data_IF_902095554404
#
_entry.id   IF_902095554404
#
_cell.length_a   1.000
_cell.length_b   1.000
_cell.length_c   1.000
_cell.angle_alpha   90.00
_cell.angle_beta   90.00
_cell.angle_gamma   90.00
#
_symmetry.space_group_name_H-M   'P 1'
#
loop_
_entity.id
_entity.type
_entity.pdbx_description
1 polymer ?
#
# COMPACT_ATOMS: atom_id res chain seq x y z
N UNK A 1 -9.98 -6.81 -7.92
CA UNK A 1 -10.51 -5.79 -7.37
C UNK A 1 -10.29 -4.72 -8.23
N UNK A 2 -10.91 -4.11 -8.58
CA UNK A 2 -11.07 -2.39 -9.25
C UNK A 2 -11.60 -1.87 -7.78
N UNK A 3 -10.31 -1.30 -6.86
CA UNK A 3 -9.92 -0.13 -5.44
C UNK A 3 -9.48 -0.93 -4.90
N UNK A 4 -8.88 -0.54 -4.13
CA UNK A 4 -8.06 -1.36 -2.50
C UNK A 4 -9.22 -0.73 -1.79
N UNK A 5 -10.33 -1.46 -1.16
CA UNK A 5 -10.85 -0.68 0.31
C UNK A 5 -10.48 -1.40 1.58
N UNK A 6 -10.79 -0.67 2.62
CA UNK A 6 -10.43 -0.89 3.72
C UNK A 6 -10.78 -2.09 4.00
N UNK A 7 -12.09 -2.99 3.92
CA UNK A 7 -12.72 -4.18 4.63
C UNK A 7 -11.77 -5.23 3.28
N UNK A 8 -10.67 -4.44 2.05
CA UNK A 8 -10.39 -5.42 1.83
C UNK A 8 -9.06 -5.93 2.33
N UNK A 9 -8.50 -4.55 2.96
CA UNK A 9 -7.26 -4.90 3.53
C UNK A 9 -7.32 -5.34 5.04
N UNK A 10 -8.55 -5.05 5.61
CA UNK A 10 -8.59 -5.75 6.70
C UNK A 10 -8.77 -7.53 6.79
N UNK A 11 -9.24 -7.82 5.09
CA UNK A 11 -9.37 -9.38 5.19
C UNK A 11 -8.57 -10.03 4.98
N UNK A 12 -7.44 -9.08 3.58
CA UNK A 12 -6.39 -9.58 3.84
C UNK A 12 -5.23 -9.77 5.04
N UNK A 13 -5.55 -9.13 5.57
CA UNK A 13 -4.95 -8.95 7.22
C UNK A 13 -5.26 -10.21 8.15
N UNK A 14 -5.97 -11.23 8.00
CA UNK A 14 -7.05 -11.84 8.52
C UNK A 14 -7.83 -11.49 9.34
N UNK A 15 -8.45 -10.49 9.42
CA UNK A 15 -9.59 -9.61 10.63
C UNK A 15 -9.17 -8.73 11.15
N UNK A 16 -7.68 -8.72 11.37
CA UNK A 16 -6.97 -7.25 12.19
C UNK A 16 -7.32 -6.17 11.46
N UNK A 17 -7.55 -5.11 12.06
CA UNK A 17 -7.07 -3.42 12.27
C UNK A 17 -8.71 -3.16 12.03
N UNK A 18 -8.83 -1.70 11.61
CA UNK A 18 -9.68 -0.90 11.59
C UNK A 18 -10.28 -0.54 10.34
N UNK A 19 -11.14 -0.62 9.16
CA UNK A 19 -11.74 -0.87 8.23
C UNK A 19 -11.66 0.30 7.70
N UNK A 20 -12.20 1.86 8.54
CA UNK A 20 -12.08 2.82 8.00
C UNK A 20 -10.98 3.49 8.71
N UNK A 21 -9.65 3.41 9.34
CA UNK A 21 -8.17 3.60 9.03
C UNK A 21 -8.00 3.43 7.86
N UNK A 22 -7.57 1.88 7.56
CA UNK A 22 -6.96 0.98 6.28
C UNK A 22 -7.86 1.48 4.59
N UNK A 23 -8.87 2.26 5.43
CA UNK A 23 -9.29 2.90 3.90
C UNK A 23 -8.95 4.30 3.74
N UNK A 24 -8.23 4.78 4.56
CA UNK A 24 -7.96 6.03 4.12
C UNK A 24 -6.44 5.59 3.87
N UNK A 25 -5.89 4.57 4.47
CA UNK A 25 -4.53 4.47 4.21
C UNK A 25 -4.61 4.06 2.68
N UNK A 26 -5.49 3.47 2.23
CA UNK A 26 -5.96 2.87 0.78
C UNK A 26 -5.45 3.86 -0.10
N UNK A 27 -6.57 4.59 0.29
CA UNK A 27 -6.50 6.05 -0.74
C UNK A 27 -5.12 6.69 -0.93
N UNK A 28 -4.39 7.30 -0.06
CA UNK A 28 -3.29 7.88 -0.08
C UNK A 28 -2.05 6.75 -0.68
N UNK A 29 -1.94 5.45 -0.44
CA UNK A 29 -0.91 4.13 -0.89
C UNK A 29 -1.28 4.81 -2.69
N UNK A 30 -2.84 4.69 -3.13
CA UNK A 30 -2.94 4.45 -4.67
C UNK A 30 -2.55 5.97 -4.73
N UNK A 31 -2.72 7.38 -4.40
CA UNK A 31 -2.17 8.11 -5.09
C UNK A 31 -0.84 8.67 -5.37
N UNK A 32 -0.06 7.78 -3.93
CA UNK A 32 1.45 7.62 -4.45
C UNK A 32 2.26 6.60 -5.14
N UNK A 33 0.89 5.63 -6.07
CA UNK A 33 1.22 4.75 -6.30
C UNK A 33 1.47 5.50 -8.08
N UNK A 34 -0.17 6.03 -8.21
CA UNK A 34 -0.48 6.70 -9.49
C UNK A 34 0.40 7.87 -9.84
N UNK A 35 0.96 8.62 -8.59
CA UNK A 35 1.66 9.86 -9.02
C UNK A 35 3.48 8.87 -9.36
N UNK A 36 3.83 7.65 -8.85
CA UNK A 36 4.95 7.33 -9.28
C UNK A 36 4.88 6.51 -10.59
N UNK A 37 3.77 6.08 -11.14
CA UNK A 37 3.63 5.85 -12.35
C UNK A 37 3.20 7.04 -13.48
N UNK A 38 3.31 7.46 -13.12
CA UNK A 38 2.06 8.68 -13.80
C UNK A 38 0.98 8.45 -14.61
N UNK A 39 0.39 8.09 -13.62
CA UNK A 39 -0.88 7.55 -13.62
C UNK A 39 -1.20 5.80 -14.85
N UNK A 40 0.34 5.68 -15.24
CA UNK A 40 0.29 4.19 -15.98
C UNK A 40 -0.11 2.91 -14.48
N UNK A 41 -0.58 1.79 -15.30
CA UNK A 41 -1.13 0.73 -14.81
C UNK A 41 -3.03 1.48 -14.00
N UNK A 42 -3.40 2.23 -14.53
CA UNK A 42 -4.27 2.58 -13.96
C UNK A 42 -5.00 2.79 -15.39
N UNK A 43 -6.59 2.70 -14.97
CA UNK A 43 -7.87 2.90 -15.80
C UNK A 43 -8.08 4.30 -16.00
N UNK A 44 -9.33 4.32 -17.28
CA UNK A 44 -9.33 6.01 -17.40
C UNK A 44 -10.07 6.48 -16.11
N UNK A 45 -10.88 5.48 -14.92
CA UNK A 45 -12.18 5.69 -13.93
C UNK A 45 -11.04 6.09 -12.54
N UNK A 46 -9.26 5.60 -13.11
CA UNK A 46 -8.49 6.18 -12.17
C UNK A 46 -8.23 4.80 -11.14
N UNK A 47 -8.85 3.76 -11.73
CA UNK A 47 -8.56 2.42 -11.00
C UNK A 47 -7.61 1.85 -11.04
N UNK A 48 -7.13 1.21 -9.97
CA UNK A 48 -5.58 -0.04 -10.39
C UNK A 48 -6.15 -1.24 -10.78
N UNK A 49 -5.28 -1.28 -12.00
CA UNK A 49 -5.00 -2.94 -12.33
C UNK A 49 -4.81 -3.66 -11.28
N UNK A 50 -4.99 -5.10 -11.95
CA UNK A 50 -4.67 -6.37 -10.39
C UNK A 50 -3.34 -5.89 -9.76
N UNK A 51 -1.91 -5.67 -10.77
CA UNK A 51 -1.28 -5.98 -10.07
C UNK A 51 -0.60 -4.89 -9.63
N UNK A 52 -1.33 -3.32 -9.80
CA UNK A 52 -0.53 -2.25 -9.22
C UNK A 52 -1.69 -2.03 -7.67
N UNK A 53 -2.79 -2.74 -7.88
CA UNK A 53 -3.72 -3.19 -6.38
C UNK A 53 -2.95 -4.04 -5.68
N UNK A 54 -2.48 -5.19 -6.23
CA UNK A 54 -1.78 -5.79 -4.97
C UNK A 54 -0.47 -5.04 -4.59
N UNK A 55 0.00 -4.41 -5.46
CA UNK A 55 0.96 -3.25 -4.95
C UNK A 55 0.46 -2.32 -3.87
N UNK A 56 -0.45 -1.88 -3.50
CA UNK A 56 -1.32 -1.00 -2.84
C UNK A 56 -1.97 -1.59 -1.77
N UNK A 57 -2.11 -2.79 -2.02
CA UNK A 57 -2.80 -4.12 -0.73
C UNK A 57 -1.61 -4.15 0.09
N UNK A 58 -0.38 -4.42 -0.20
CA UNK A 58 0.55 -5.08 0.37
C UNK A 58 0.87 -3.25 1.12
N UNK A 59 1.43 -2.92 0.97
CA UNK A 59 1.95 -0.70 1.08
C UNK A 59 1.24 -0.63 2.57
N UNK A 60 0.09 -1.06 1.87
CA UNK A 60 -1.29 -0.47 3.24
C UNK A 60 -1.42 -1.27 4.54
N UNK A 61 -0.84 -2.80 4.23
CA UNK A 61 -1.31 -3.07 5.13
C UNK A 61 -0.26 -3.26 6.28
N UNK A 62 1.38 -2.89 5.74
CA UNK A 62 1.88 -2.67 6.06
C UNK A 62 1.97 -1.10 7.09
N UNK A 63 1.49 -0.14 6.58
CA UNK A 63 0.86 1.20 7.13
C UNK A 63 -0.20 1.19 8.41
N UNK A 64 -1.30 0.15 8.04
CA UNK A 64 -1.93 -0.71 8.67
C UNK A 64 -1.28 -0.96 10.06
N UNK A 65 -0.81 -2.27 10.10
CA UNK A 65 -0.20 -2.73 11.68
C UNK A 65 1.09 -1.91 11.85
N UNK A 66 1.31 -0.72 11.40
CA UNK A 66 2.16 0.65 12.46
C UNK A 66 1.50 1.84 11.96
N UNK A 67 0.47 2.66 12.39
CA UNK A 67 0.49 3.55 11.79
C UNK A 67 0.92 4.35 12.45
N UNK A 68 1.56 4.39 13.71
CA UNK A 68 2.25 5.29 13.72
C UNK A 68 4.14 5.48 13.46
N UNK A 69 4.21 4.82 12.27
CA UNK A 69 5.46 5.03 11.71
C UNK A 69 6.64 4.37 12.54
N UNK A 70 6.51 3.82 13.71
CA UNK A 70 7.95 4.05 14.42
C UNK A 70 9.11 3.38 13.88
N UNK A 71 9.79 3.52 13.65
CA UNK A 71 11.20 2.81 13.12
C UNK A 71 11.68 1.81 13.76
N UNK A 72 11.54 1.76 15.07
CA UNK A 72 11.59 1.07 16.43
C UNK A 72 11.08 1.24 17.47
N UNK A 73 10.11 0.59 18.36
CA UNK A 73 9.00 0.66 19.20
C UNK A 73 9.76 -0.44 20.09
N UNK A 74 10.52 -0.35 20.86
CA UNK A 74 10.71 -1.98 22.36
C UNK A 74 9.79 -1.45 23.48
N UNK A 75 9.29 -2.38 23.66
CA UNK A 75 7.94 -2.38 24.56
C UNK A 75 8.36 -4.29 24.92
N UNK A 76 9.46 -4.42 26.22
CA UNK A 76 9.58 -5.62 26.98
C UNK A 76 10.52 -6.22 25.79
N UNK A 77 10.81 -7.69 25.86
CA UNK A 77 11.06 -8.45 24.54
C UNK A 77 10.25 -8.65 23.37
N UNK A 78 9.61 -7.95 22.98
CA UNK A 78 8.80 -7.93 21.64
C UNK A 78 9.03 -6.47 21.48
N UNK A 79 10.34 -6.68 20.09
CA UNK A 79 10.48 -5.47 18.99
C UNK A 79 9.25 -5.33 18.14
N UNK A 80 8.74 -4.53 17.90
CA UNK A 80 8.15 -4.03 16.70
C UNK A 80 8.97 -3.30 15.51
N UNK A 81 8.87 -3.70 14.55
CA UNK A 81 10.06 -3.24 13.37
C UNK A 81 9.04 -2.86 12.22
N UNK A 82 8.94 -1.92 11.57
CA UNK A 82 8.53 -1.54 10.07
C UNK A 82 7.57 -0.95 10.28
N UNK A 83 6.83 -0.06 8.99
CA UNK A 83 5.97 0.82 8.74
C UNK A 83 6.13 1.35 7.43
N UNK A 84 5.35 1.76 6.51
CA UNK A 84 5.74 2.45 5.06
C UNK A 84 6.09 3.28 4.89
N UNK A 85 7.76 3.34 5.15
CA UNK A 85 8.63 3.93 4.59
C UNK A 85 8.80 4.33 3.46
N UNK A 86 8.95 3.47 2.47
CA UNK A 86 8.98 3.21 1.35
C UNK A 86 8.40 2.00 0.67
N UNK A 87 8.50 2.19 -0.93
CA UNK A 87 8.03 0.69 -1.28
C UNK A 87 8.81 -0.24 -1.49
N UNK A 88 8.65 -1.22 -0.96
CA UNK A 88 9.58 -2.42 -1.01
C UNK A 88 10.03 -3.34 -2.56
N UNK A 89 10.91 -3.98 -2.21
CA UNK A 89 11.50 -4.48 -3.80
C UNK A 89 10.87 -5.42 -4.62
N UNK A 90 9.65 -5.85 -3.99
CA UNK A 90 8.68 -6.37 -5.27
C UNK A 90 7.73 -5.36 -5.45
N UNK A 91 6.84 -4.80 -4.41
CA UNK A 91 5.95 -3.78 -5.17
C UNK A 91 6.58 -2.36 -6.31
N UNK A 92 7.97 -1.84 -6.14
CA UNK A 92 8.77 -1.22 -6.54
C UNK A 92 8.87 -2.22 -8.61
N UNK A 93 9.05 -3.46 -8.27
CA UNK A 93 9.12 -4.54 -9.23
C UNK A 93 7.77 -4.10 -10.03
N UNK A 94 6.81 -4.54 -9.41
CA UNK A 94 5.13 -4.01 -10.10
C UNK A 94 5.31 -2.67 -10.58
N UNK A 95 5.54 -1.49 -9.58
CA UNK A 95 5.39 -0.14 -10.13
C UNK A 95 5.81 0.16 -11.03
N UNK A 96 7.17 -0.43 -11.48
CA UNK A 96 8.22 -0.25 -12.49
C UNK A 96 7.90 -0.95 -13.84
N UNK A 97 7.03 -1.57 -14.06
CA UNK A 97 6.25 -2.07 -15.23
C UNK A 97 5.77 -1.35 -15.57
N UNK A 98 4.96 -0.23 -14.98
CA UNK A 98 4.05 1.12 -15.64
C UNK A 98 4.73 2.24 -15.86
N UNK A 99 5.76 2.40 -14.74
CA UNK A 99 6.67 3.65 -15.11
C UNK A 99 7.09 4.43 -16.26
N UNK A 100 6.57 4.81 -16.67
CA UNK A 100 7.13 5.67 -18.03
C UNK A 100 8.59 5.96 -17.70
N UNK A 101 9.41 5.21 -18.46
CA UNK A 101 10.81 6.19 -18.37
C UNK A 101 10.97 7.36 -19.44
N UNK A 102 12.07 8.12 -19.05
CA UNK A 102 12.00 9.65 -19.54
C UNK A 102 13.04 8.58 -20.79
N UNK A 103 11.97 9.11 -21.61
CA UNK A 103 12.75 8.99 -23.44
C UNK A 103 12.76 10.06 -23.64
#
# INVERSE_FOLDING_TARGET
MPHVTGADVVAFMGGFGDATVAGRHAQVITTLAKSYTRGGGFTAAGEPLPDVAAAIMTATARLTVNPEQLIEKVTGPVSRRGGFYSWSLPETAVLNRYRRRAG
#
